data_IF_425838278129
#
_entry.id   IF_425838278129
#
_cell.length_a   1.000
_cell.length_b   1.000
_cell.length_c   1.000
_cell.angle_alpha   90.00
_cell.angle_beta   90.00
_cell.angle_gamma   90.00
#
_symmetry.space_group_name_H-M   'P 1'
#
loop_
_entity.id
_entity.type
_entity.pdbx_description
1 polymer ?
#
# COMPACT_ATOMS: atom_id res chain seq x y z
N UNK A 1 12.12 -14.05 4.07
CA UNK A 1 11.37 -13.16 3.06
C UNK A 1 10.31 -12.32 3.34
N UNK A 2 10.44 -11.02 2.87
CA UNK A 2 9.69 -9.77 3.82
C UNK A 2 8.33 -9.29 3.47
N UNK A 3 7.35 -10.61 3.50
CA UNK A 3 6.18 -10.86 2.48
C UNK A 3 5.32 -10.99 3.52
N UNK A 4 4.10 -9.46 3.59
CA UNK A 4 2.87 -10.01 4.26
C UNK A 4 2.10 -10.87 3.64
N UNK A 5 1.16 -11.44 4.27
CA UNK A 5 0.51 -12.33 3.35
C UNK A 5 -1.24 -11.43 3.75
N UNK A 6 -1.89 -11.85 2.41
CA UNK A 6 -3.35 -11.06 2.54
C UNK A 6 -4.60 -12.19 3.46
N UNK A 7 -3.99 -12.62 4.63
CA UNK A 7 -4.74 -12.80 5.70
C UNK A 7 -5.62 -11.97 5.93
N UNK A 8 -5.10 -10.86 6.55
CA UNK A 8 -5.34 -9.41 7.10
C UNK A 8 -5.88 -8.37 5.51
N UNK A 9 -7.12 -8.18 5.79
CA UNK A 9 -7.29 -7.17 5.07
C UNK A 9 -6.58 -6.02 5.25
N UNK A 10 -5.53 -5.78 5.05
CA UNK A 10 -4.37 -4.49 5.22
C UNK A 10 -4.99 -3.55 3.90
N UNK A 11 -5.44 -4.12 2.48
CA UNK A 11 -5.45 -3.48 0.92
C UNK A 11 -6.59 -2.74 1.68
N UNK A 12 -7.82 -2.86 2.15
CA UNK A 12 -8.49 -1.62 2.58
C UNK A 12 -8.28 -0.54 3.50
N UNK A 13 -7.27 -0.66 4.05
CA UNK A 13 -6.62 0.35 5.14
C UNK A 13 -5.94 1.25 3.71
N UNK A 14 -4.90 0.70 3.00
CA UNK A 14 -4.45 1.18 1.90
C UNK A 14 -5.09 1.69 1.26
N UNK A 15 -6.47 1.44 0.74
CA UNK A 15 -7.17 2.79 0.28
C UNK A 15 -7.65 3.65 0.93
N UNK A 16 -7.86 3.47 2.08
CA UNK A 16 -8.75 4.51 2.74
C UNK A 16 -7.70 5.30 2.79
N UNK A 17 -6.59 5.20 3.09
CA UNK A 17 -5.44 6.26 3.43
C UNK A 17 -5.06 6.92 2.43
N UNK A 18 -5.00 5.82 0.95
CA UNK A 18 -4.87 6.95 -0.31
C UNK A 18 -5.82 7.73 -0.84
N UNK A 19 -7.55 7.48 -0.32
CA UNK A 19 -8.66 8.59 -0.43
C UNK A 19 -7.52 10.05 0.45
N UNK A 20 -7.10 9.16 1.65
CA UNK A 20 -7.20 10.60 2.69
C UNK A 20 -5.80 11.43 2.61
N UNK A 21 -5.33 11.17 1.36
CA UNK A 21 -3.98 11.85 0.78
C UNK A 21 -4.59 12.43 -0.55
N UNK A 22 -5.78 12.33 -0.90
CA UNK A 22 -6.69 12.90 -2.27
C UNK A 22 -5.80 12.21 -3.58
N UNK A 23 -4.82 10.98 -3.34
CA UNK A 23 -4.49 10.43 -4.43
C UNK A 23 -5.01 9.78 -5.31
N UNK A 24 -4.53 9.68 -6.92
CA UNK A 24 -5.25 8.20 -7.38
C UNK A 24 -4.39 7.31 -7.33
N UNK A 25 -4.91 5.96 -7.84
CA UNK A 25 -3.77 4.95 -7.72
C UNK A 25 -2.22 5.58 -8.95
N UNK A 26 -3.00 6.04 -9.88
CA UNK A 26 -1.80 6.32 -10.70
C UNK A 26 -0.29 7.44 -9.86
N UNK A 27 -1.30 8.38 -8.92
CA UNK A 27 0.05 8.88 -8.57
C UNK A 27 0.70 8.21 -7.32
N UNK A 28 -0.16 7.54 -6.74
CA UNK A 28 0.40 6.43 -5.87
C UNK A 28 1.32 6.06 -6.67
N UNK A 29 1.31 5.16 -7.80
CA UNK A 29 2.53 4.71 -8.55
C UNK A 29 3.43 5.19 -9.10
N UNK A 30 3.65 6.09 -9.56
CA UNK A 30 4.53 6.90 -9.83
C UNK A 30 4.95 7.17 -8.88
N UNK A 31 4.63 7.80 -7.67
CA UNK A 31 5.65 8.43 -5.96
C UNK A 31 6.54 7.00 -5.63
N UNK A 32 5.75 5.68 -6.16
CA UNK A 32 6.38 4.43 -5.88
C UNK A 32 7.79 3.83 -6.54
N UNK A 33 7.80 4.90 -8.05
CA UNK A 33 8.41 4.59 -9.03
C UNK A 33 9.35 5.33 -8.39
N UNK A 34 9.52 6.77 -8.39
CA UNK A 34 10.23 7.80 -7.87
C UNK A 34 11.23 7.02 -6.39
N UNK A 35 10.83 6.06 -5.87
CA UNK A 35 11.40 5.12 -4.76
C UNK A 35 12.35 3.63 -4.75
N UNK A 36 12.41 4.31 -6.51
CA UNK A 36 12.85 2.91 -7.21
C UNK A 36 12.08 1.67 -7.21
N UNK A 37 10.51 1.59 -6.60
CA UNK A 37 10.08 0.48 -6.75
C UNK A 37 8.85 0.03 -7.84
N UNK A 38 9.17 -0.52 -8.85
CA UNK A 38 8.09 -0.32 -10.22
C UNK A 38 7.00 -1.34 -9.78
N UNK A 39 5.88 -0.67 -9.79
CA UNK A 39 4.70 -1.84 -9.49
C UNK A 39 3.45 -0.91 -11.18
N UNK A 40 3.00 -1.72 -11.21
CA UNK A 40 1.55 -2.41 -12.43
C UNK A 40 0.57 -1.49 -11.90
N UNK A 41 -0.27 -0.98 -12.76
CA UNK A 41 -1.48 -0.55 -12.04
C UNK A 41 -2.69 -1.67 -11.67
N UNK A 42 -2.02 -2.73 -12.54
CA UNK A 42 -2.72 -4.03 -11.86
C UNK A 42 -2.53 -4.52 -10.93
N UNK A 43 -1.04 -4.85 -10.27
CA UNK A 43 -0.33 -5.11 -9.10
C UNK A 43 -0.74 -4.35 -8.15
N UNK A 44 -0.95 -3.04 -8.31
CA UNK A 44 -1.44 -1.92 -7.41
C UNK A 44 -3.20 -2.36 -7.04
N UNK A 45 -3.50 -2.50 -8.20
CA UNK A 45 -4.89 -2.29 -7.66
C UNK A 45 -5.14 -3.74 -6.73
N UNK A 46 -4.55 -4.56 -7.27
CA UNK A 46 -4.66 -6.17 -6.29
C UNK A 46 -3.84 -6.20 -4.65
N UNK A 47 -3.31 -4.87 -4.83
CA UNK A 47 -2.88 -4.74 -3.24
C UNK A 47 -4.21 -3.86 -2.70
N UNK A 48 -5.07 -2.95 -3.12
CA UNK A 48 -6.30 -2.26 -2.52
C UNK A 48 -7.09 -3.55 -2.67
N UNK A 49 -7.56 -4.49 -3.25
CA UNK A 49 -8.70 -5.88 -2.84
C UNK A 49 -7.58 -6.59 -2.08
N UNK A 50 -6.55 -6.36 -1.73
CA UNK A 50 -6.01 -7.64 -0.34
C UNK A 50 -5.87 -9.35 -1.36
N UNK A 51 -5.80 -9.01 -2.77
CA UNK A 51 -5.18 -10.15 -3.19
C UNK A 51 -4.40 -10.33 -3.94
N UNK A 52 -2.60 -9.72 -3.33
CA UNK A 52 -1.54 -10.48 -3.38
C UNK A 52 -0.63 -9.62 -2.17
N UNK A 53 0.31 -10.26 -1.85
CA UNK A 53 1.20 -10.27 -0.66
C UNK A 53 1.96 -8.59 -0.94
N UNK A 54 2.00 -8.23 -0.06
CA UNK A 54 2.52 -6.89 -0.15
C UNK A 54 3.98 -7.18 0.21
N UNK A 55 5.52 -6.65 -0.07
CA UNK A 55 6.87 -6.80 0.62
C UNK A 55 6.44 -5.63 1.61
N UNK A 56 7.55 -5.86 2.72
CA UNK A 56 7.32 -4.86 3.87
C UNK A 56 8.07 -3.41 3.32
N UNK A 57 9.26 -3.50 2.07
CA UNK A 57 9.93 -2.45 1.81
C UNK A 57 8.74 -1.30 1.01
N UNK A 58 7.51 -2.25 0.69
CA UNK A 58 6.73 -1.78 -0.46
C UNK A 58 5.53 -0.79 0.87
N UNK A 59 5.44 -1.43 1.91
CA UNK A 59 4.16 -0.94 2.94
C UNK A 59 5.58 0.04 3.67
N UNK A 60 6.35 0.15 3.75
CA UNK A 60 7.33 0.76 4.43
C UNK A 60 7.61 2.17 3.42
N UNK A 61 7.18 2.21 2.03
CA UNK A 61 7.38 3.39 1.04
C UNK A 61 6.03 3.87 1.06
N UNK A 62 4.67 2.91 1.14
CA UNK A 62 3.63 3.27 0.84
C UNK A 62 3.31 4.69 2.54
N UNK A 63 3.51 3.62 3.51
CA UNK A 63 3.39 4.80 5.03
C UNK A 63 4.46 6.47 4.55
N UNK A 64 5.43 6.43 3.68
CA UNK A 64 5.94 7.79 3.64
C UNK A 64 5.04 8.56 2.81
N UNK A 65 4.69 7.90 1.34
CA UNK A 65 3.91 8.24 0.40
C UNK A 65 2.30 8.82 1.19
N UNK A 66 2.07 8.13 2.06
CA UNK A 66 0.68 8.53 2.84
C UNK A 66 0.83 9.63 4.13
N UNK A 67 2.07 9.95 4.65
CA UNK A 67 2.23 10.46 5.32
C UNK A 67 1.76 9.99 6.87
N UNK A 68 2.03 8.57 7.29
CA UNK A 68 1.24 7.37 8.28
C UNK A 68 2.68 6.57 8.61
N UNK A 69 1.97 6.49 9.94
CA UNK A 69 2.65 5.57 10.87
C UNK A 69 2.29 3.86 9.93
N UNK A 70 3.55 3.05 10.48
CA UNK A 70 2.83 1.76 9.70
C UNK A 70 1.83 1.31 10.58
N UNK A 71 1.51 1.50 11.41
CA UNK A 71 0.24 1.03 12.70
C UNK A 71 -1.00 1.35 11.89
N UNK A 72 -1.20 2.39 11.11
CA UNK A 72 -2.39 2.81 10.75
C UNK A 72 -3.00 1.77 9.66
N UNK A 73 -1.86 0.76 8.86
CA UNK A 73 -1.82 -0.18 7.78
C UNK A 73 -3.23 -1.25 8.66
N UNK A 74 -2.85 -1.07 9.78
CA UNK A 74 -3.33 -2.27 10.25
C UNK A 74 -4.59 -2.00 11.35
N UNK A 75 -4.93 -0.67 11.19
CA UNK A 75 -6.21 -0.40 12.12
C UNK A 75 -7.47 -0.94 11.78
N UNK A 76 -7.99 -1.45 12.86
CA UNK A 76 -9.16 -2.31 13.18
C UNK A 76 -8.73 -3.53 12.81
N UNK A 77 -7.15 -4.23 12.55
CA UNK A 77 -7.59 -5.45 12.01
C UNK A 77 -6.80 -6.30 13.99
N UNK A 78 -5.94 -5.45 14.56
CA UNK A 78 -5.26 -6.00 15.83
C UNK A 78 -6.49 -6.17 16.71
#
# INVERSE_FOLDING_TARGET
MQKIRPDMDIGNNIQRLRYQNKLTQEQVIAKLELMGILMSKSTYAKLETNRMNIKVSELVALSKIFHTDINAFFEGLL
#
